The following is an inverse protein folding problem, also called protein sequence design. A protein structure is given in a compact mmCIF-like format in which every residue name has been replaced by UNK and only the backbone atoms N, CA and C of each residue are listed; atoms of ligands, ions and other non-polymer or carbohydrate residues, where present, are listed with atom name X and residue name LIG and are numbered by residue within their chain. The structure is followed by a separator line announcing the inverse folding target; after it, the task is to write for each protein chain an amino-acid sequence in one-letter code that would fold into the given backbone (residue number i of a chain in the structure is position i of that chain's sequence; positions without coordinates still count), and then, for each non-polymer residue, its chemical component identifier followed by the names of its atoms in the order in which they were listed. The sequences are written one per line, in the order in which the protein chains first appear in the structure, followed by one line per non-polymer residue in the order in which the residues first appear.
data_IF_805475937755
#
_entry.id   IF_805475937755
#
_cell.length_a   1.000
_cell.length_b   1.000
_cell.length_c   1.000
_cell.angle_alpha   90.00
_cell.angle_beta   90.00
_cell.angle_gamma   90.00
#
_symmetry.space_group_name_H-M   'P 1'
#
loop_
_entity.id
_entity.type
_entity.pdbx_description
1 polymer ?
2 polymer ?
3 non-polymer ?
4 non-polymer ?
5 non-polymer ?
6 non-polymer ?
7 water ?
#
# COMPACT_ATOMS: atom_id res chain seq x y z
N UNK A 2 -19.90 30.90 7.44
CA UNK A 2 -20.94 30.27 6.55
C UNK A 2 -21.89 31.28 5.89
N UNK A 3 -22.29 31.04 4.64
CA UNK A 3 -21.78 29.95 3.87
C UNK A 3 -20.28 30.02 3.84
N UNK A 4 -19.65 28.86 3.99
CA UNK A 4 -18.23 28.81 3.98
C UNK A 4 -17.90 29.11 2.56
N UNK A 5 -16.76 29.73 2.30
CA UNK A 5 -16.36 29.94 0.90
C UNK A 5 -16.16 28.63 0.19
N UNK A 6 -16.38 28.59 -1.13
CA UNK A 6 -16.10 27.42 -1.92
C UNK A 6 -14.61 27.32 -2.06
N UNK A 7 -14.02 26.29 -1.47
CA UNK A 7 -12.61 26.09 -1.51
C UNK A 7 -12.27 25.30 -2.74
N UNK A 8 -11.19 25.70 -3.41
CA UNK A 8 -10.70 24.97 -4.54
C UNK A 8 -10.26 23.56 -4.12
N UNK A 9 -10.42 22.60 -5.02
CA UNK A 9 -10.06 21.25 -4.75
C UNK A 9 -8.58 21.14 -4.32
N UNK A 10 -7.66 21.81 -5.06
CA UNK A 10 -6.22 21.68 -4.75
C UNK A 10 -5.94 22.24 -3.39
N UNK A 11 -6.57 23.38 -3.07
CA UNK A 11 -6.29 24.00 -1.82
C UNK A 11 -6.80 23.13 -0.68
N UNK A 12 -7.98 22.57 -0.88
CA UNK A 12 -8.58 21.68 0.09
C UNK A 12 -7.68 20.46 0.36
N UNK A 13 -7.17 19.86 -0.69
CA UNK A 13 -6.34 18.67 -0.54
C UNK A 13 -5.05 19.03 0.17
N UNK A 14 -4.42 20.12 -0.22
CA UNK A 14 -3.20 20.54 0.43
C UNK A 14 -3.43 20.83 1.91
N UNK A 15 -4.52 21.50 2.21
CA UNK A 15 -4.84 21.85 3.57
C UNK A 15 -5.00 20.61 4.42
N UNK A 16 -5.71 19.62 3.92
CA UNK A 16 -5.85 18.38 4.67
C UNK A 16 -4.47 17.78 5.01
N UNK A 17 -3.59 17.59 4.02
CA UNK A 17 -2.24 17.02 4.27
C UNK A 17 -1.41 17.94 5.18
N UNK A 18 -1.53 19.24 4.99
CA UNK A 18 -0.70 20.11 5.78
C UNK A 18 -1.12 20.08 7.20
N UNK A 19 -2.42 20.05 7.43
CA UNK A 19 -2.96 20.24 8.79
C UNK A 19 -3.02 18.91 9.53
N UNK A 20 -2.87 17.80 8.83
CA UNK A 20 -2.90 16.45 9.46
C UNK A 20 -1.58 16.12 10.18
N UNK A 21 -1.63 15.61 11.41
CA UNK A 21 -0.40 15.36 12.14
C UNK A 21 0.12 13.95 11.83
N UNK A 22 1.39 13.67 12.15
CA UNK A 22 1.96 12.34 12.11
C UNK A 22 1.83 11.79 13.52
N UNK A 23 1.32 10.58 13.65
CA UNK A 23 1.13 10.01 14.99
C UNK A 23 2.46 9.60 15.61
N UNK A 24 2.41 9.31 16.91
CA UNK A 24 3.54 8.86 17.70
C UNK A 24 3.93 7.43 17.31
N UNK A 25 4.98 6.94 17.93
CA UNK A 25 5.57 5.69 17.55
C UNK A 25 5.32 4.69 18.65
N UNK A 26 5.56 3.42 18.36
CA UNK A 26 5.40 2.34 19.30
C UNK A 26 6.27 1.18 18.81
N UNK A 27 6.61 0.27 19.70
CA UNK A 27 7.38 -0.87 19.30
C UNK A 27 6.40 -2.02 18.94
N UNK A 28 6.62 -2.70 17.83
CA UNK A 28 5.79 -3.88 17.50
C UNK A 28 6.66 -5.06 17.21
N UNK A 29 6.09 -6.25 17.28
CA UNK A 29 6.70 -7.45 16.73
C UNK A 29 6.73 -7.39 15.21
N UNK A 30 7.82 -7.85 14.62
CA UNK A 30 8.00 -7.83 13.19
C UNK A 30 6.86 -8.45 12.40
N UNK A 31 6.24 -9.50 12.91
CA UNK A 31 5.14 -10.16 12.17
C UNK A 31 3.93 -9.26 12.01
N UNK A 32 3.82 -8.26 12.85
CA UNK A 32 2.75 -7.28 12.74
C UNK A 32 3.15 -6.04 11.94
N UNK A 33 4.22 -6.10 11.20
CA UNK A 33 4.71 -4.96 10.46
C UNK A 33 4.05 -4.59 9.16
N UNK A 34 3.10 -5.39 8.65
CA UNK A 34 2.58 -5.13 7.35
C UNK A 34 1.90 -3.78 7.27
N UNK A 35 2.30 -2.99 6.29
CA UNK A 35 1.76 -1.65 6.15
C UNK A 35 2.35 -0.61 7.10
N UNK A 36 3.22 -1.01 8.05
CA UNK A 36 3.76 -0.05 9.02
C UNK A 36 4.95 0.68 8.43
N UNK A 37 5.25 1.85 8.96
CA UNK A 37 6.41 2.59 8.59
C UNK A 37 7.42 2.57 9.73
N UNK A 38 8.65 2.20 9.40
CA UNK A 38 9.75 2.24 10.39
C UNK A 38 10.05 3.62 10.86
N UNK A 39 10.16 3.75 12.17
CA UNK A 39 10.56 4.99 12.73
C UNK A 39 11.96 4.87 13.20
N UNK A 40 12.67 3.79 12.83
CA UNK A 40 14.07 3.65 13.20
C UNK A 40 14.81 3.06 12.01
N UNK A 41 16.13 3.28 11.96
CA UNK A 41 16.95 2.50 11.10
C UNK A 41 17.11 1.11 11.68
N UNK A 42 17.27 0.11 10.84
CA UNK A 42 17.49 -1.21 11.29
C UNK A 42 18.82 -1.71 10.78
N UNK A 43 19.63 -2.22 11.69
CA UNK A 43 21.00 -2.71 11.40
C UNK A 43 21.15 -4.21 11.58
N UNK A 44 22.02 -4.81 10.75
CA UNK A 44 22.37 -6.17 10.87
C UNK A 44 23.35 -6.29 12.00
N UNK A 45 23.18 -7.31 12.83
CA UNK A 45 24.22 -7.62 13.80
C UNK A 45 24.98 -8.91 13.47
N UNK A 46 24.69 -9.52 12.34
CA UNK A 46 25.44 -10.68 11.88
C UNK A 46 25.73 -10.52 10.40
N UNK A 47 26.71 -11.26 9.92
CA UNK A 47 26.87 -11.43 8.46
C UNK A 47 25.91 -12.49 7.89
N UNK A 48 25.48 -12.24 6.66
CA UNK A 48 24.75 -13.19 5.84
C UNK A 48 25.52 -13.34 4.52
N UNK A 49 25.95 -14.54 4.18
CA UNK A 49 25.98 -15.66 5.14
C UNK A 49 26.96 -15.43 6.26
N UNK A 50 26.77 -16.09 7.38
CA UNK A 50 27.76 -15.93 8.45
C UNK A 50 29.00 -16.81 8.32
N UNK A 51 29.01 -17.73 7.37
CA UNK A 51 30.12 -18.66 7.10
C UNK A 51 30.23 -18.70 5.55
N UNK A 52 31.42 -19.00 4.99
CA UNK A 52 31.44 -19.11 3.52
C UNK A 52 30.51 -20.26 3.11
N UNK A 53 29.59 -20.00 2.19
CA UNK A 53 28.50 -20.93 1.85
C UNK A 53 28.51 -21.41 0.43
N UNK A 54 28.30 -22.72 0.24
CA UNK A 54 28.13 -23.21 -1.11
C UNK A 54 26.87 -22.72 -1.83
N UNK A 55 27.05 -22.27 -3.05
CA UNK A 55 25.95 -21.93 -3.96
C UNK A 55 25.37 -23.21 -4.59
N UNK A 56 26.13 -24.31 -4.62
CA UNK A 56 25.71 -25.51 -5.33
C UNK A 56 25.87 -26.83 -4.59
N UNK A 57 25.18 -27.83 -5.14
CA UNK A 57 25.36 -29.21 -4.73
C UNK A 57 26.58 -29.65 -5.53
N UNK A 58 27.56 -30.23 -4.87
CA UNK A 58 28.74 -30.64 -5.60
C UNK A 58 29.89 -30.84 -4.65
N UNK A 59 31.04 -30.18 -4.91
CA UNK A 59 32.27 -30.58 -4.22
C UNK A 59 33.08 -29.36 -3.96
N UNK A 60 33.49 -29.23 -2.70
CA UNK A 60 34.43 -28.19 -2.32
C UNK A 60 35.83 -28.66 -2.68
N UNK A 61 36.54 -27.84 -3.45
CA UNK A 61 37.85 -28.22 -3.97
C UNK A 61 38.94 -27.16 -3.73
N UNK A 62 40.19 -27.61 -3.84
CA UNK A 62 41.31 -26.71 -4.03
C UNK A 62 41.46 -26.48 -5.50
N UNK A 63 41.18 -25.27 -5.95
CA UNK A 63 41.27 -24.89 -7.34
C UNK A 63 42.67 -25.22 -7.91
N UNK A 64 43.69 -25.14 -7.05
CA UNK A 64 45.06 -25.43 -7.42
C UNK A 64 45.27 -26.87 -7.83
N UNK A 65 44.45 -27.80 -7.34
CA UNK A 65 44.58 -29.19 -7.75
C UNK A 65 44.19 -29.32 -9.22
N UNK A 66 43.46 -28.36 -9.77
CA UNK A 66 42.96 -28.44 -11.13
C UNK A 66 41.94 -29.58 -11.34
N UNK A 67 41.69 -29.94 -12.62
CA UNK A 67 40.86 -31.13 -12.93
C UNK A 67 41.55 -32.40 -12.46
N UNK A 68 40.79 -33.47 -12.29
CA UNK A 68 41.39 -34.77 -12.02
C UNK A 68 40.62 -35.59 -11.02
N UNK A 69 41.24 -36.66 -10.57
CA UNK A 69 40.62 -37.62 -9.70
C UNK A 69 40.96 -37.34 -8.24
N UNK A 70 39.94 -37.29 -7.40
CA UNK A 70 40.06 -36.79 -6.03
C UNK A 70 39.49 -37.76 -5.08
N UNK A 71 40.09 -37.79 -3.91
CA UNK A 71 39.51 -38.55 -2.85
C UNK A 71 38.46 -37.65 -2.18
N UNK A 72 37.34 -38.23 -1.84
CA UNK A 72 36.32 -37.50 -1.12
C UNK A 72 36.43 -37.76 0.36
N UNK A 73 36.91 -36.77 1.10
CA UNK A 73 37.16 -36.99 2.55
C UNK A 73 35.96 -36.98 3.43
N UNK A 74 34.87 -36.40 2.95
CA UNK A 74 33.58 -36.51 3.63
C UNK A 74 32.61 -35.48 3.03
N UNK A 75 31.63 -35.06 3.81
CA UNK A 75 30.56 -34.21 3.32
C UNK A 75 30.27 -33.09 4.31
N UNK A 76 30.21 -31.85 3.84
CA UNK A 76 29.73 -30.72 4.63
C UNK A 76 28.22 -30.55 4.38
N UNK A 77 27.42 -30.72 5.42
CA UNK A 77 25.98 -30.62 5.33
C UNK A 77 25.45 -29.30 5.89
N UNK A 78 24.43 -28.77 5.21
CA UNK A 78 23.74 -27.58 5.65
C UNK A 78 23.44 -27.68 7.15
N UNK A 79 23.78 -26.67 7.92
CA UNK A 79 23.42 -26.71 9.37
C UNK A 79 24.55 -27.18 10.28
N UNK A 80 25.65 -27.63 9.70
CA UNK A 80 26.74 -28.18 10.51
C UNK A 80 28.09 -27.65 10.01
N UNK A 81 28.84 -27.13 10.96
CA UNK A 81 30.19 -26.63 10.74
C UNK A 81 31.15 -27.82 10.52
N UNK A 82 31.84 -27.86 9.39
CA UNK A 82 32.77 -28.95 9.14
C UNK A 82 34.04 -28.83 9.99
N UNK A 83 34.56 -29.99 10.34
CA UNK A 83 35.73 -30.13 11.21
C UNK A 83 36.99 -30.57 10.43
N UNK A 84 36.84 -31.09 9.21
CA UNK A 84 38.01 -31.50 8.40
C UNK A 84 38.57 -30.40 7.56
N UNK A 85 39.82 -30.54 7.20
CA UNK A 85 40.47 -29.63 6.28
C UNK A 85 40.77 -30.37 4.98
N UNK A 86 40.51 -29.71 3.86
CA UNK A 86 40.69 -30.36 2.58
C UNK A 86 42.15 -30.18 2.18
N UNK A 87 42.86 -31.28 1.98
CA UNK A 87 44.28 -31.25 1.63
C UNK A 87 44.40 -31.52 0.14
N UNK A 88 45.57 -31.20 -0.46
CA UNK A 88 45.63 -31.21 -1.93
C UNK A 88 45.34 -32.59 -2.45
N UNK A 89 44.56 -32.68 -3.53
CA UNK A 89 44.03 -33.94 -4.04
C UNK A 89 42.82 -34.50 -3.28
N UNK A 90 42.23 -33.69 -2.39
CA UNK A 90 41.03 -34.10 -1.73
C UNK A 90 39.93 -33.07 -2.05
N UNK A 91 38.70 -33.48 -1.75
CA UNK A 91 37.52 -32.64 -1.92
C UNK A 91 36.57 -33.06 -0.85
N UNK A 92 35.57 -32.22 -0.59
CA UNK A 92 34.52 -32.61 0.27
C UNK A 92 33.22 -32.32 -0.44
N UNK A 93 32.32 -33.22 -0.32
CA UNK A 93 31.00 -33.01 -0.86
C UNK A 93 30.33 -31.84 -0.12
N UNK A 94 29.64 -31.00 -0.87
CA UNK A 94 28.79 -29.97 -0.30
C UNK A 94 27.42 -29.99 -0.93
N UNK A 95 26.45 -29.47 -0.19
CA UNK A 95 25.14 -29.14 -0.77
C UNK A 95 24.93 -27.63 -0.72
N UNK A 96 23.89 -27.14 -1.40
CA UNK A 96 23.55 -25.73 -1.45
C UNK A 96 23.34 -25.22 -0.03
N UNK A 97 24.04 -24.16 0.34
CA UNK A 97 23.91 -23.60 1.69
C UNK A 97 24.83 -24.19 2.75
N UNK A 98 25.63 -25.20 2.39
CA UNK A 98 26.52 -25.81 3.33
C UNK A 98 27.79 -24.97 3.47
N UNK A 99 28.42 -25.00 4.66
CA UNK A 99 29.64 -24.18 4.84
C UNK A 99 30.79 -24.81 4.08
N UNK A 100 31.67 -24.01 3.55
CA UNK A 100 32.83 -24.50 2.88
C UNK A 100 33.89 -24.89 3.91
N UNK A 101 34.43 -26.11 3.81
CA UNK A 101 35.40 -26.54 4.80
C UNK A 101 36.75 -25.79 4.71
N UNK A 102 37.49 -25.74 5.83
CA UNK A 102 38.88 -25.27 5.79
C UNK A 102 39.68 -26.03 4.71
N UNK A 103 40.41 -25.26 3.92
CA UNK A 103 41.31 -25.80 2.90
C UNK A 103 40.77 -25.85 1.48
N UNK A 104 39.44 -25.72 1.31
CA UNK A 104 38.84 -25.63 -0.01
C UNK A 104 38.80 -24.20 -0.29
N UNK A 105 38.84 -23.83 -1.55
CA UNK A 105 38.73 -22.42 -1.93
C UNK A 105 37.79 -22.26 -3.08
N UNK A 106 37.14 -23.34 -3.55
CA UNK A 106 36.18 -23.19 -4.64
C UNK A 106 35.13 -24.33 -4.61
N UNK A 107 34.02 -24.16 -5.31
CA UNK A 107 33.04 -25.24 -5.44
C UNK A 107 32.84 -25.58 -6.90
N UNK A 108 32.84 -26.88 -7.20
CA UNK A 108 32.48 -27.45 -8.51
C UNK A 108 31.16 -28.17 -8.40
N UNK A 109 30.20 -27.78 -9.20
CA UNK A 109 28.89 -28.39 -9.16
C UNK A 109 28.89 -29.83 -9.66
N UNK A 110 27.90 -30.61 -9.22
CA UNK A 110 27.93 -32.06 -9.44
C UNK A 110 27.94 -32.38 -10.92
N UNK A 111 27.31 -31.53 -11.70
CA UNK A 111 27.26 -31.72 -13.13
C UNK A 111 28.61 -31.63 -13.81
N UNK A 112 29.59 -30.94 -13.23
CA UNK A 112 30.96 -30.92 -13.79
C UNK A 112 31.89 -31.96 -13.17
N UNK A 113 31.31 -33.05 -12.68
CA UNK A 113 32.01 -34.14 -12.12
C UNK A 113 31.44 -35.46 -12.62
N UNK A 114 32.20 -36.55 -12.42
CA UNK A 114 31.71 -37.91 -12.62
C UNK A 114 32.15 -38.71 -11.45
N UNK A 115 31.24 -39.50 -10.90
CA UNK A 115 31.58 -40.31 -9.73
C UNK A 115 32.39 -41.53 -10.17
N UNK A 116 33.47 -41.83 -9.47
CA UNK A 116 34.20 -43.08 -9.72
C UNK A 116 33.76 -44.20 -8.78
N UNK A 117 34.11 -44.07 -7.48
CA UNK A 117 33.95 -45.14 -6.50
C UNK A 117 32.93 -44.81 -5.45
N UNK A 118 32.10 -45.78 -5.11
CA UNK A 118 31.30 -45.68 -3.93
C UNK A 118 31.77 -46.66 -2.82
N UNK A 119 30.87 -46.87 -1.86
CA UNK A 119 30.95 -47.88 -0.82
C UNK A 119 30.03 -49.03 -1.21
N UNK A 120 30.43 -50.24 -0.86
CA UNK A 120 29.67 -51.42 -1.26
C UNK A 120 28.22 -51.19 -0.87
N UNK A 121 28.02 -50.56 0.28
CA UNK A 121 26.69 -50.09 0.70
C UNK A 121 26.17 -49.09 -0.31
N UNK A 122 27.10 -48.43 -1.01
CA UNK A 122 26.74 -47.31 -1.86
C UNK A 122 26.21 -46.23 -0.95
N UNK A 123 26.82 -46.07 0.22
CA UNK A 123 26.38 -45.04 1.13
C UNK A 123 27.28 -43.80 0.99
N UNK A 124 28.51 -44.05 0.56
CA UNK A 124 29.62 -43.13 0.66
C UNK A 124 30.23 -43.01 -0.71
N UNK A 125 30.30 -41.80 -1.24
CA UNK A 125 31.13 -41.55 -2.40
C UNK A 125 32.56 -41.52 -1.95
N UNK A 126 33.42 -42.20 -2.69
CA UNK A 126 34.80 -42.30 -2.30
C UNK A 126 35.73 -41.46 -3.12
N UNK A 127 35.46 -41.41 -4.43
CA UNK A 127 36.38 -40.75 -5.35
C UNK A 127 35.60 -40.15 -6.52
N UNK A 128 36.01 -38.98 -6.95
CA UNK A 128 35.26 -38.26 -7.94
C UNK A 128 36.20 -37.61 -8.87
N UNK A 129 35.80 -37.57 -10.13
CA UNK A 129 36.57 -36.92 -11.17
C UNK A 129 36.01 -35.52 -11.41
N UNK A 130 36.86 -34.53 -11.18
CA UNK A 130 36.52 -33.15 -11.31
C UNK A 130 36.87 -32.82 -12.73
N UNK A 131 35.89 -32.42 -13.53
CA UNK A 131 36.09 -32.32 -14.95
C UNK A 131 36.49 -30.94 -15.37
N UNK A 132 36.55 -29.98 -14.47
CA UNK A 132 36.83 -28.60 -14.84
C UNK A 132 37.87 -27.97 -13.93
N UNK A 133 38.43 -26.86 -14.41
CA UNK A 133 39.37 -26.00 -13.66
C UNK A 133 38.48 -24.99 -12.94
N UNK A 134 38.34 -25.10 -11.63
CA UNK A 134 37.50 -24.12 -10.90
C UNK A 134 38.15 -22.74 -10.94
N UNK A 135 37.35 -21.71 -11.17
CA UNK A 135 37.79 -20.35 -10.91
C UNK A 135 37.89 -20.20 -9.38
N UNK A 136 38.89 -19.43 -8.89
CA UNK A 136 38.99 -19.31 -7.43
C UNK A 136 37.71 -18.67 -6.86
N UNK A 137 37.27 -19.20 -5.73
CA UNK A 137 36.11 -18.71 -5.06
C UNK A 137 34.84 -19.03 -5.79
N UNK A 138 34.93 -19.89 -6.79
CA UNK A 138 33.76 -20.21 -7.61
C UNK A 138 32.63 -20.89 -6.83
N UNK A 139 31.41 -20.43 -7.04
CA UNK A 139 30.22 -21.03 -6.44
C UNK A 139 30.27 -21.03 -4.92
N UNK A 140 30.99 -20.05 -4.36
CA UNK A 140 31.02 -19.83 -2.90
C UNK A 140 30.43 -18.44 -2.58
N UNK A 141 29.59 -18.34 -1.57
CA UNK A 141 29.17 -17.02 -1.07
C UNK A 141 30.01 -16.77 0.16
N UNK A 142 31.01 -15.87 0.05
CA UNK A 142 31.82 -15.57 1.21
C UNK A 142 31.04 -14.89 2.34
N UNK A 143 31.58 -14.94 3.54
CA UNK A 143 30.98 -14.29 4.70
C UNK A 143 30.61 -12.88 4.38
N UNK A 144 29.36 -12.50 4.65
CA UNK A 144 28.95 -11.12 4.48
C UNK A 144 28.65 -10.73 3.06
N UNK A 145 28.68 -11.67 2.13
CA UNK A 145 28.37 -11.34 0.76
C UNK A 145 26.99 -10.67 0.56
N UNK A 146 25.97 -11.14 1.27
CA UNK A 146 24.62 -10.59 1.08
C UNK A 146 24.38 -9.40 2.02
N UNK A 147 24.76 -9.57 3.28
CA UNK A 147 24.58 -8.56 4.27
C UNK A 147 25.81 -8.55 5.14
N UNK A 148 26.32 -7.38 5.46
CA UNK A 148 27.42 -7.26 6.41
C UNK A 148 26.99 -6.92 7.79
N UNK A 149 27.73 -7.40 8.78
CA UNK A 149 27.48 -7.02 10.16
C UNK A 149 27.64 -5.50 10.27
N UNK A 150 26.70 -4.83 10.94
CA UNK A 150 26.76 -3.38 11.02
C UNK A 150 26.14 -2.61 9.87
N UNK A 151 25.69 -3.29 8.83
CA UNK A 151 25.09 -2.60 7.71
C UNK A 151 23.67 -2.16 8.06
N UNK A 152 23.26 -0.98 7.60
CA UNK A 152 21.90 -0.55 7.81
C UNK A 152 21.13 -1.22 6.70
N UNK A 153 20.27 -2.18 7.04
CA UNK A 153 19.46 -2.86 6.02
C UNK A 153 18.10 -2.20 5.79
N UNK A 154 17.52 -1.48 6.75
CA UNK A 154 16.25 -0.82 6.49
C UNK A 154 16.30 0.54 7.09
N UNK A 155 15.90 1.53 6.31
CA UNK A 155 16.00 2.91 6.76
C UNK A 155 14.67 3.35 7.39
N UNK A 156 14.72 4.23 8.41
CA UNK A 156 13.56 4.89 8.86
C UNK A 156 12.81 5.53 7.70
N UNK A 157 11.49 5.47 7.76
CA UNK A 157 10.63 5.89 6.66
C UNK A 157 10.18 4.81 5.71
N UNK A 158 10.76 3.64 5.81
CA UNK A 158 10.40 2.53 4.99
C UNK A 158 9.00 1.99 5.31
N UNK A 159 8.19 1.88 4.28
CA UNK A 159 6.80 1.41 4.39
C UNK A 159 6.87 -0.11 4.15
N UNK A 160 6.53 -0.91 5.14
CA UNK A 160 6.89 -2.33 5.07
C UNK A 160 5.87 -3.26 4.38
N UNK A 161 6.38 -4.10 3.50
CA UNK A 161 5.62 -5.17 2.90
C UNK A 161 6.26 -6.53 3.32
N UNK A 162 5.84 -7.59 2.66
CA UNK A 162 6.34 -8.91 3.00
C UNK A 162 7.83 -9.08 3.01
N UNK A 163 8.50 -8.59 1.97
CA UNK A 163 9.93 -8.75 1.90
C UNK A 163 10.70 -8.01 3.02
N UNK A 164 10.18 -6.88 3.45
CA UNK A 164 10.78 -6.17 4.55
C UNK A 164 10.58 -6.93 5.85
N UNK A 165 9.44 -7.58 6.02
CA UNK A 165 9.21 -8.41 7.21
C UNK A 165 10.25 -9.54 7.19
N UNK A 166 10.43 -10.14 6.02
CA UNK A 166 11.43 -11.17 5.85
C UNK A 166 12.88 -10.77 6.14
N UNK A 167 13.23 -9.57 5.74
CA UNK A 167 14.52 -9.05 6.04
C UNK A 167 14.71 -8.83 7.56
N UNK A 168 13.71 -8.28 8.25
CA UNK A 168 13.75 -8.20 9.71
C UNK A 168 13.99 -9.62 10.29
N UNK A 169 13.30 -10.60 9.74
CA UNK A 169 13.47 -11.96 10.23
C UNK A 169 14.89 -12.42 9.97
N UNK A 170 15.38 -12.17 8.76
CA UNK A 170 16.76 -12.51 8.39
C UNK A 170 17.81 -11.99 9.38
N UNK A 171 17.71 -10.71 9.73
CA UNK A 171 18.71 -10.11 10.64
C UNK A 171 18.39 -10.26 12.11
N UNK A 172 17.30 -10.93 12.42
CA UNK A 172 16.91 -11.17 13.82
C UNK A 172 16.43 -9.96 14.57
N UNK A 173 15.95 -8.93 13.88
CA UNK A 173 15.42 -7.77 14.58
C UNK A 173 13.89 -7.94 14.63
N UNK A 174 13.41 -8.52 15.71
CA UNK A 174 12.04 -8.99 15.76
C UNK A 174 11.13 -7.99 16.38
N UNK A 175 11.69 -6.93 16.92
CA UNK A 175 10.92 -5.85 17.52
C UNK A 175 11.40 -4.55 16.91
N UNK A 176 10.50 -3.72 16.37
CA UNK A 176 10.89 -2.50 15.70
C UNK A 176 9.97 -1.35 16.06
N UNK A 177 10.50 -0.15 16.02
CA UNK A 177 9.73 1.03 16.32
C UNK A 177 9.08 1.52 15.02
N UNK A 178 7.77 1.72 15.09
CA UNK A 178 7.01 2.18 13.98
C UNK A 178 6.04 3.24 14.37
N UNK A 179 5.53 3.97 13.38
CA UNK A 179 4.39 4.86 13.67
C UNK A 179 3.14 4.05 13.94
N UNK A 180 2.34 4.60 14.83
CA UNK A 180 1.03 4.09 15.14
C UNK A 180 0.10 4.28 13.94
N UNK A 181 -0.92 3.45 13.87
CA UNK A 181 -1.98 3.53 12.94
C UNK A 181 -3.09 4.41 13.52
N UNK A 182 -3.73 5.20 12.69
CA UNK A 182 -4.83 5.97 13.21
C UNK A 182 -6.02 5.06 13.57
N UNK A 183 -6.67 5.36 14.67
CA UNK A 183 -7.96 4.80 15.00
C UNK A 183 -9.05 5.71 14.49
N UNK A 184 -9.97 5.17 13.70
CA UNK A 184 -10.93 5.98 13.00
C UNK A 184 -12.32 5.66 13.39
N UNK A 185 -13.01 6.68 13.83
CA UNK A 185 -14.37 6.57 14.24
C UNK A 185 -15.33 7.14 13.22
N UNK A 186 -16.42 6.42 12.97
CA UNK A 186 -17.32 6.75 11.89
C UNK A 186 -18.74 6.82 12.45
N UNK A 187 -19.42 7.92 12.17
CA UNK A 187 -20.85 8.09 12.51
C UNK A 187 -21.61 8.54 11.31
N UNK A 188 -22.92 8.28 11.32
CA UNK A 188 -23.82 8.85 10.38
C UNK A 188 -24.85 9.70 11.15
N UNK A 189 -25.34 10.76 10.52
CA UNK A 189 -26.34 11.64 11.13
C UNK A 189 -27.50 11.76 10.13
N UNK A 190 -28.72 11.73 10.64
CA UNK A 190 -29.90 12.06 9.88
C UNK A 190 -31.06 11.32 10.49
N UNK A 191 -32.18 12.02 10.66
CA UNK A 191 -33.38 11.41 11.25
C UNK A 191 -34.06 10.34 10.41
N UNK A 192 -33.71 10.27 9.13
CA UNK A 192 -34.26 9.27 8.23
C UNK A 192 -33.58 7.89 8.27
N UNK A 193 -32.46 7.77 8.98
CA UNK A 193 -31.61 6.61 8.88
C UNK A 193 -31.96 5.58 9.90
N UNK A 194 -31.97 4.34 9.42
CA UNK A 194 -32.12 3.15 10.23
C UNK A 194 -30.83 2.38 10.14
N UNK A 195 -30.60 1.46 11.06
CA UNK A 195 -29.57 0.48 10.85
C UNK A 195 -29.85 -0.52 9.71
N UNK A 196 -28.77 -1.05 9.13
CA UNK A 196 -28.85 -2.09 8.10
C UNK A 196 -29.67 -3.26 8.56
N UNK A 197 -29.66 -3.50 9.87
CA UNK A 197 -30.36 -4.64 10.48
C UNK A 197 -31.86 -4.38 10.65
N UNK A 198 -32.34 -3.14 10.44
CA UNK A 198 -33.74 -2.83 10.70
C UNK A 198 -34.60 -3.01 9.45
N UNK A 199 -35.84 -3.39 9.65
CA UNK A 199 -36.84 -3.30 8.57
C UNK A 199 -37.26 -1.84 8.45
N UNK A 200 -37.70 -1.45 7.26
CA UNK A 200 -38.02 -0.05 7.02
C UNK A 200 -39.21 0.36 7.86
N UNK A 201 -39.21 1.59 8.35
CA UNK A 201 -40.37 2.31 8.87
C UNK A 201 -40.69 3.51 7.95
N UNK A 202 -41.93 4.02 8.01
CA UNK A 202 -42.32 5.18 7.20
C UNK A 202 -41.35 6.36 7.29
N UNK A 203 -40.98 6.90 6.15
CA UNK A 203 -40.04 8.02 6.06
C UNK A 203 -38.56 7.69 6.27
N UNK A 204 -38.21 6.40 6.45
CA UNK A 204 -36.85 5.98 6.78
C UNK A 204 -36.20 5.17 5.68
N UNK A 205 -34.87 5.14 5.70
CA UNK A 205 -34.09 4.28 4.80
C UNK A 205 -32.95 3.72 5.62
N UNK A 206 -32.27 2.70 5.12
CA UNK A 206 -31.11 2.19 5.79
C UNK A 206 -29.84 3.01 5.54
N UNK A 207 -29.06 3.18 6.59
CA UNK A 207 -27.74 3.88 6.55
C UNK A 207 -26.76 2.96 5.87
N UNK A 208 -26.28 3.33 4.71
CA UNK A 208 -25.23 2.59 4.07
C UNK A 208 -23.87 3.21 4.15
N UNK A 209 -23.80 4.49 4.52
CA UNK A 209 -22.51 5.19 4.52
C UNK A 209 -21.57 4.69 5.57
N UNK A 210 -22.12 4.42 6.73
CA UNK A 210 -21.30 3.97 7.81
C UNK A 210 -20.61 2.69 7.43
N UNK A 211 -21.36 1.73 6.86
CA UNK A 211 -20.78 0.49 6.37
C UNK A 211 -19.76 0.65 5.28
N UNK A 212 -20.06 1.52 4.34
CA UNK A 212 -19.18 1.68 3.20
C UNK A 212 -17.91 2.39 3.62
N UNK A 213 -18.03 3.37 4.50
CA UNK A 213 -16.84 4.10 5.00
C UNK A 213 -15.95 3.25 5.90
N UNK A 214 -16.55 2.48 6.80
CA UNK A 214 -15.84 1.58 7.66
C UNK A 214 -15.08 0.53 6.86
N UNK A 215 -15.73 -0.06 5.86
CA UNK A 215 -15.07 -1.03 4.99
C UNK A 215 -13.94 -0.40 4.21
N UNK A 216 -14.12 0.84 3.78
CA UNK A 216 -13.03 1.52 3.09
C UNK A 216 -11.81 1.73 3.97
N UNK A 217 -12.02 2.26 5.17
CA UNK A 217 -10.91 2.45 6.08
C UNK A 217 -10.27 1.10 6.43
N UNK A 218 -11.11 0.10 6.70
CA UNK A 218 -10.61 -1.21 7.01
C UNK A 218 -9.78 -1.83 5.90
N UNK A 219 -10.19 -1.64 4.65
CA UNK A 219 -9.43 -2.16 3.56
C UNK A 219 -7.95 -1.68 3.57
N UNK A 220 -7.74 -0.47 4.08
CA UNK A 220 -6.38 0.11 4.21
C UNK A 220 -5.64 -0.32 5.41
N UNK A 221 -6.25 -1.13 6.24
CA UNK A 221 -5.54 -1.66 7.36
C UNK A 221 -5.74 -1.01 8.70
N UNK A 222 -6.52 0.04 8.76
CA UNK A 222 -6.62 0.82 9.99
C UNK A 222 -7.75 0.40 10.89
N UNK A 223 -7.52 0.40 12.21
CA UNK A 223 -8.63 0.10 13.16
C UNK A 223 -9.74 1.13 13.13
N UNK A 224 -10.98 0.68 13.32
CA UNK A 224 -12.16 1.54 13.22
C UNK A 224 -13.08 1.41 14.43
N UNK A 225 -13.92 2.43 14.62
CA UNK A 225 -14.92 2.40 15.65
C UNK A 225 -16.21 2.86 15.04
N UNK A 226 -17.26 2.10 15.29
CA UNK A 226 -18.54 2.41 14.72
C UNK A 226 -19.33 3.23 15.72
N UNK A 227 -19.51 4.50 15.47
CA UNK A 227 -20.19 5.34 16.44
C UNK A 227 -21.66 5.35 16.21
N UNK A 228 -22.15 4.66 15.18
CA UNK A 228 -23.58 4.49 14.98
C UNK A 228 -24.24 5.66 14.32
N UNK A 229 -25.58 5.72 14.48
CA UNK A 229 -26.40 6.76 13.89
C UNK A 229 -26.69 7.81 14.95
N UNK A 230 -26.59 9.05 14.56
CA UNK A 230 -26.80 10.13 15.50
C UNK A 230 -27.87 11.00 14.87
N UNK A 231 -28.87 11.41 15.63
CA UNK A 231 -29.95 12.22 15.01
C UNK A 231 -29.54 13.64 14.60
N UNK A 232 -30.42 14.29 13.84
CA UNK A 232 -30.24 15.68 13.44
C UNK A 232 -30.55 16.56 14.65
N UNK A 233 -29.67 16.59 15.64
CA UNK A 233 -29.82 17.59 16.70
C UNK A 233 -28.52 17.92 17.44
N UNK A 234 -28.30 19.22 17.72
CA UNK A 234 -26.98 19.62 18.21
C UNK A 234 -26.47 18.89 19.46
N UNK A 235 -27.35 18.58 20.39
CA UNK A 235 -26.92 17.97 21.66
C UNK A 235 -26.37 16.56 21.45
N UNK A 236 -27.08 15.76 20.69
CA UNK A 236 -26.63 14.40 20.41
C UNK A 236 -25.36 14.45 19.54
N UNK A 237 -25.26 15.43 18.62
CA UNK A 237 -24.07 15.50 17.78
C UNK A 237 -22.88 15.83 18.64
N UNK A 238 -23.01 16.77 19.55
CA UNK A 238 -21.89 17.09 20.48
C UNK A 238 -21.46 15.87 21.28
N UNK A 239 -22.39 15.07 21.76
CA UNK A 239 -22.00 13.94 22.58
C UNK A 239 -21.24 12.90 21.80
N UNK A 240 -21.72 12.62 20.61
CA UNK A 240 -21.14 11.65 19.75
C UNK A 240 -19.74 12.14 19.40
N UNK A 241 -19.62 13.42 19.07
CA UNK A 241 -18.34 13.97 18.64
C UNK A 241 -17.33 13.88 19.77
N UNK A 242 -17.75 14.21 20.99
CA UNK A 242 -16.87 14.08 22.16
C UNK A 242 -16.44 12.63 22.43
N UNK A 243 -17.34 11.71 22.22
CA UNK A 243 -17.02 10.30 22.33
C UNK A 243 -15.97 9.88 21.28
N UNK A 244 -16.21 10.28 20.04
CA UNK A 244 -15.26 10.08 18.98
C UNK A 244 -13.87 10.61 19.29
N UNK A 245 -13.82 11.85 19.78
CA UNK A 245 -12.56 12.48 20.17
C UNK A 245 -11.82 11.68 21.27
N UNK A 246 -12.59 11.21 22.23
CA UNK A 246 -12.03 10.47 23.33
C UNK A 246 -11.49 9.12 22.81
N UNK A 247 -12.24 8.46 21.94
CA UNK A 247 -11.84 7.10 21.55
C UNK A 247 -10.98 7.01 20.29
N UNK A 248 -10.79 8.08 19.52
CA UNK A 248 -10.17 7.91 18.23
C UNK A 248 -9.24 9.06 17.89
N UNK A 249 -8.44 8.88 16.85
CA UNK A 249 -7.55 9.95 16.34
C UNK A 249 -8.24 10.79 15.28
N UNK A 250 -9.25 10.18 14.66
CA UNK A 250 -9.92 10.70 13.49
C UNK A 250 -11.40 10.45 13.64
N UNK A 251 -12.24 11.44 13.32
CA UNK A 251 -13.69 11.22 13.28
C UNK A 251 -14.13 11.49 11.88
N UNK A 252 -14.94 10.62 11.34
CA UNK A 252 -15.63 10.85 10.08
C UNK A 252 -17.12 10.80 10.33
N UNK A 253 -17.80 11.86 9.95
CA UNK A 253 -19.26 11.87 9.91
C UNK A 253 -19.77 11.94 8.49
N UNK A 254 -21.02 11.57 8.29
CA UNK A 254 -21.70 11.82 7.02
C UNK A 254 -23.15 12.27 7.26
N UNK A 255 -23.67 13.12 6.36
CA UNK A 255 -24.95 13.78 6.50
C UNK A 255 -24.83 15.06 7.33
N UNK A 256 -25.88 15.86 7.40
CA UNK A 256 -25.92 17.00 8.32
C UNK A 256 -25.12 18.22 7.90
N UNK A 257 -24.60 18.22 6.68
CA UNK A 257 -23.74 19.34 6.23
C UNK A 257 -24.27 20.12 5.01
N UNK A 258 -25.52 19.89 4.61
CA UNK A 258 -26.24 20.79 3.68
C UNK A 258 -26.43 22.17 4.34
N UNK A 259 -26.98 23.11 3.58
CA UNK A 259 -27.17 24.50 4.06
C UNK A 259 -28.53 24.64 4.69
N UNK A 260 -29.29 23.54 4.64
CA UNK A 260 -30.69 23.56 4.96
C UNK A 260 -30.87 23.57 6.44
N UNK A 261 -32.07 23.23 6.86
CA UNK A 261 -32.29 23.10 8.29
C UNK A 261 -32.41 21.67 8.69
N UNK A 262 -32.41 21.46 10.00
CA UNK A 262 -32.04 20.18 10.44
C UNK A 262 -30.52 19.95 10.13
N UNK A 263 -29.75 21.00 9.80
CA UNK A 263 -28.29 20.80 9.55
C UNK A 263 -27.42 21.67 10.44
N UNK A 264 -27.06 21.12 11.60
CA UNK A 264 -26.34 21.85 12.68
C UNK A 264 -24.86 21.42 12.86
N UNK A 265 -24.36 20.49 12.06
CA UNK A 265 -23.09 19.90 12.39
C UNK A 265 -21.99 20.93 12.37
N UNK A 266 -21.92 21.74 11.32
CA UNK A 266 -20.81 22.70 11.23
C UNK A 266 -20.83 23.74 12.39
N UNK A 267 -22.02 24.16 12.76
CA UNK A 267 -22.24 25.03 13.92
C UNK A 267 -21.71 24.36 15.21
N UNK A 268 -22.03 23.08 15.41
CA UNK A 268 -21.59 22.37 16.61
C UNK A 268 -20.05 22.28 16.66
N UNK A 269 -19.44 21.97 15.52
CA UNK A 269 -17.96 21.89 15.41
C UNK A 269 -17.29 23.14 15.90
N UNK A 270 -17.86 24.25 15.55
CA UNK A 270 -17.24 25.52 15.84
C UNK A 270 -17.51 26.00 17.25
N UNK A 271 -18.77 26.21 17.57
CA UNK A 271 -19.10 26.81 18.86
C UNK A 271 -18.98 25.84 20.00
N UNK A 272 -19.53 24.65 19.82
CA UNK A 272 -19.62 23.71 20.93
C UNK A 272 -18.35 22.97 21.09
N UNK A 273 -17.84 22.40 20.02
CA UNK A 273 -16.61 21.61 20.10
C UNK A 273 -15.35 22.46 20.15
N UNK A 274 -15.40 23.70 19.65
CA UNK A 274 -14.22 24.58 19.56
C UNK A 274 -13.16 24.09 18.59
N UNK A 275 -13.62 23.51 17.50
CA UNK A 275 -12.74 22.98 16.50
C UNK A 275 -12.46 24.11 15.55
N UNK A 276 -11.37 24.00 14.82
CA UNK A 276 -11.10 24.91 13.74
C UNK A 276 -11.51 24.29 12.42
N UNK A 277 -12.51 24.88 11.78
CA UNK A 277 -12.91 24.46 10.46
C UNK A 277 -12.05 25.10 9.42
N UNK A 278 -11.32 24.32 8.64
CA UNK A 278 -10.48 24.89 7.63
C UNK A 278 -11.21 25.11 6.32
N UNK A 279 -12.18 24.27 6.00
CA UNK A 279 -13.04 24.48 4.86
C UNK A 279 -14.35 23.77 5.09
N UNK A 280 -15.42 24.34 4.52
CA UNK A 280 -16.77 23.91 4.74
C UNK A 280 -17.48 23.65 3.42
N UNK A 281 -16.90 24.07 2.33
CA UNK A 281 -17.36 23.67 1.02
C UNK A 281 -16.17 23.55 0.10
N UNK A 282 -16.32 22.67 -0.88
CA UNK A 282 -15.31 22.42 -1.88
C UNK A 282 -15.93 22.49 -3.26
N UNK A 283 -15.25 23.20 -4.16
CA UNK A 283 -15.70 23.31 -5.53
C UNK A 283 -15.33 22.02 -6.27
N UNK A 284 -16.18 21.01 -6.10
CA UNK A 284 -15.97 19.71 -6.62
C UNK A 284 -17.32 19.03 -6.81
N UNK A 285 -17.30 17.99 -7.63
CA UNK A 285 -18.48 17.21 -7.91
C UNK A 285 -18.15 15.72 -7.93
N UNK A 286 -18.81 14.91 -7.11
CA UNK A 286 -19.65 15.31 -5.99
C UNK A 286 -18.76 15.80 -4.87
N UNK A 287 -19.35 16.31 -3.80
CA UNK A 287 -18.60 16.70 -2.64
C UNK A 287 -18.69 18.11 -2.19
N UNK A 288 -19.52 18.91 -2.83
CA UNK A 288 -19.68 20.31 -2.46
C UNK A 288 -19.62 20.65 -0.94
N UNK A 289 -20.35 19.92 -0.10
CA UNK A 289 -20.45 20.35 1.32
C UNK A 289 -19.39 19.82 2.25
N UNK A 290 -18.36 19.17 1.69
CA UNK A 290 -17.34 18.50 2.49
C UNK A 290 -16.63 19.46 3.40
N UNK A 291 -16.43 19.05 4.64
CA UNK A 291 -15.90 19.89 5.67
C UNK A 291 -14.77 19.20 6.45
N UNK A 292 -13.73 19.98 6.76
CA UNK A 292 -12.54 19.49 7.41
C UNK A 292 -12.16 20.40 8.54
N UNK A 293 -11.99 19.82 9.70
CA UNK A 293 -11.70 20.57 10.89
C UNK A 293 -10.61 19.84 11.70
N UNK A 294 -9.88 20.62 12.49
CA UNK A 294 -8.93 20.06 13.44
C UNK A 294 -9.28 20.52 14.80
N UNK A 295 -8.81 19.77 15.79
CA UNK A 295 -9.08 20.14 17.16
C UNK A 295 -7.87 19.80 17.97
N UNK A 296 -7.29 20.80 18.61
CA UNK A 296 -6.08 20.60 19.38
C UNK A 296 -6.43 20.57 20.83
N UNK A 297 -6.24 19.41 21.41
CA UNK A 297 -6.64 19.23 22.78
C UNK A 297 -5.59 18.37 23.49
N UNK A 298 -4.94 18.98 24.47
CA UNK A 298 -3.89 18.36 25.26
C UNK A 298 -2.67 18.06 24.41
N UNK A 299 -2.28 19.03 23.59
CA UNK A 299 -1.10 18.89 22.74
C UNK A 299 -1.23 17.82 21.68
N UNK A 300 -2.45 17.30 21.52
CA UNK A 300 -2.75 16.30 20.53
C UNK A 300 -3.75 16.89 19.52
N UNK A 301 -3.54 16.65 18.24
CA UNK A 301 -4.47 17.15 17.23
C UNK A 301 -5.33 15.99 16.69
N UNK A 302 -6.64 16.17 16.78
CA UNK A 302 -7.63 15.27 16.25
C UNK A 302 -8.07 15.87 14.95
N UNK A 303 -8.39 15.05 13.95
CA UNK A 303 -8.98 15.53 12.74
C UNK A 303 -10.39 15.00 12.51
N UNK A 304 -11.19 15.81 11.85
CA UNK A 304 -12.61 15.56 11.69
C UNK A 304 -12.99 15.83 10.26
N UNK A 305 -13.56 14.81 9.62
CA UNK A 305 -14.06 14.99 8.29
C UNK A 305 -15.58 14.88 8.38
N UNK A 306 -16.29 15.93 7.98
CA UNK A 306 -17.77 15.82 7.86
C UNK A 306 -18.15 15.73 6.41
N UNK A 307 -18.44 14.52 5.96
CA UNK A 307 -18.65 14.29 4.59
C UNK A 307 -20.15 14.43 4.26
N UNK A 308 -20.46 14.58 2.97
CA UNK A 308 -21.84 14.64 2.58
C UNK A 308 -22.60 13.36 2.81
N UNK A 309 -23.88 13.54 3.03
CA UNK A 309 -24.79 12.42 3.22
C UNK A 309 -25.06 11.59 2.00
N UNK A 310 -25.00 12.15 0.80
CA UNK A 310 -25.23 11.37 -0.38
C UNK A 310 -24.19 10.21 -0.44
N UNK A 311 -24.67 8.96 -0.64
CA UNK A 311 -23.77 7.80 -0.44
C UNK A 311 -22.61 7.79 -1.43
N UNK A 312 -22.86 8.19 -2.67
CA UNK A 312 -21.83 8.28 -3.64
C UNK A 312 -20.83 9.38 -3.26
N UNK A 313 -21.30 10.54 -2.75
CA UNK A 313 -20.37 11.62 -2.39
C UNK A 313 -19.50 11.20 -1.25
N UNK A 314 -20.11 10.53 -0.31
CA UNK A 314 -19.37 10.09 0.87
C UNK A 314 -18.22 9.12 0.49
N UNK A 315 -18.41 8.13 -0.35
CA UNK A 315 -17.25 7.27 -0.73
C UNK A 315 -16.13 7.98 -1.52
N UNK A 316 -16.52 8.88 -2.40
CA UNK A 316 -15.61 9.58 -3.26
C UNK A 316 -14.76 10.50 -2.43
N UNK A 317 -15.39 11.25 -1.52
CA UNK A 317 -14.69 12.21 -0.68
C UNK A 317 -13.79 11.50 0.34
N UNK A 318 -14.22 10.34 0.78
CA UNK A 318 -13.40 9.54 1.68
C UNK A 318 -12.14 9.09 0.98
N UNK A 319 -12.26 8.67 -0.27
CA UNK A 319 -11.05 8.31 -0.98
C UNK A 319 -10.13 9.43 -1.30
N UNK A 320 -10.68 10.60 -1.59
CA UNK A 320 -9.84 11.73 -1.96
C UNK A 320 -9.14 12.42 -0.78
N UNK A 321 -9.84 12.59 0.33
CA UNK A 321 -9.41 13.42 1.42
C UNK A 321 -8.99 12.62 2.64
N UNK A 322 -9.74 11.61 2.96
CA UNK A 322 -9.51 10.85 4.16
C UNK A 322 -8.34 9.88 4.08
N UNK A 323 -8.35 9.04 3.07
CA UNK A 323 -7.31 8.03 2.94
C UNK A 323 -5.87 8.63 2.96
N UNK A 324 -5.61 9.67 2.14
CA UNK A 324 -4.33 10.32 2.19
C UNK A 324 -3.98 10.82 3.57
N UNK A 325 -4.91 11.43 4.27
CA UNK A 325 -4.65 11.86 5.64
C UNK A 325 -4.27 10.72 6.55
N UNK A 326 -4.95 9.60 6.43
CA UNK A 326 -4.65 8.46 7.28
C UNK A 326 -3.26 7.95 6.94
N UNK A 327 -2.90 7.95 5.66
CA UNK A 327 -1.58 7.54 5.27
C UNK A 327 -0.54 8.46 5.87
N UNK A 328 -0.78 9.76 5.89
CA UNK A 328 0.13 10.65 6.58
C UNK A 328 0.23 10.33 8.06
N UNK A 329 -0.92 10.12 8.70
CA UNK A 329 -0.89 9.90 10.14
C UNK A 329 -0.10 8.65 10.52
N UNK A 330 -0.18 7.59 9.71
CA UNK A 330 0.60 6.38 10.00
C UNK A 330 2.05 6.43 9.51
N UNK A 331 2.54 7.61 9.16
CA UNK A 331 3.95 7.77 8.91
C UNK A 331 4.45 7.65 7.51
N UNK A 332 3.54 7.48 6.55
CA UNK A 332 3.95 7.37 5.18
C UNK A 332 4.43 8.76 4.75
N UNK A 333 5.61 8.81 4.22
CA UNK A 333 6.28 10.07 3.99
C UNK A 333 5.63 10.85 2.86
N UNK A 334 5.27 10.15 1.77
CA UNK A 334 4.52 10.74 0.71
C UNK A 334 3.16 10.05 0.63
N UNK A 335 2.15 10.62 1.28
CA UNK A 335 0.86 9.97 1.40
C UNK A 335 -0.09 10.17 0.23
N UNK A 336 0.36 10.82 -0.82
CA UNK A 336 -0.48 11.09 -1.96
C UNK A 336 -0.84 9.83 -2.71
N UNK A 337 -2.01 9.77 -3.31
CA UNK A 337 -2.47 8.59 -4.02
C UNK A 337 -1.75 8.39 -5.34
N UNK A 338 -1.76 7.17 -5.81
CA UNK A 338 -1.21 6.89 -7.11
C UNK A 338 -2.21 7.26 -8.17
N UNK A 339 -1.75 8.01 -9.14
CA UNK A 339 -2.59 8.39 -10.24
C UNK A 339 -1.98 7.84 -11.51
N UNK A 340 -2.79 7.10 -12.23
CA UNK A 340 -2.36 6.53 -13.49
C UNK A 340 -3.13 7.10 -14.68
N UNK A 341 -2.64 6.83 -15.88
CA UNK A 341 -3.35 7.22 -17.08
C UNK A 341 -4.09 6.01 -17.61
N UNK A 342 -5.28 6.32 -18.10
CA UNK A 342 -6.20 5.38 -18.61
C UNK A 342 -6.99 6.01 -19.78
N UNK A 343 -7.60 5.19 -20.61
CA UNK A 343 -8.44 5.63 -21.71
C UNK A 343 -9.90 5.63 -21.27
N UNK A 344 -10.62 6.73 -21.44
CA UNK A 344 -12.09 6.71 -21.23
C UNK A 344 -12.81 5.70 -22.07
N UNK A 345 -13.72 5.00 -21.45
CA UNK A 345 -14.50 4.02 -22.15
C UNK A 345 -15.75 4.66 -22.71
N UNK A 346 -16.07 5.90 -22.34
CA UNK A 346 -17.34 6.50 -22.71
C UNK A 346 -17.22 7.99 -22.78
N UNK A 347 -17.93 8.58 -23.73
CA UNK A 347 -18.04 10.01 -23.82
C UNK A 347 -18.55 10.58 -22.50
N UNK A 348 -18.01 11.71 -22.09
CA UNK A 348 -18.55 12.39 -20.95
C UNK A 348 -18.54 13.88 -21.21
N UNK A 349 -19.59 14.54 -20.76
CA UNK A 349 -19.66 16.01 -20.76
C UNK A 349 -19.12 16.56 -19.43
N UNK A 350 -18.26 17.57 -19.51
CA UNK A 350 -17.55 18.07 -18.34
C UNK A 350 -18.37 19.12 -17.58
N UNK A 351 -18.08 19.21 -16.29
CA UNK A 351 -18.71 20.15 -15.40
C UNK A 351 -17.75 21.30 -15.15
N UNK A 352 -18.28 22.48 -14.75
CA UNK A 352 -17.38 23.55 -14.33
C UNK A 352 -16.50 23.10 -13.16
N UNK A 353 -17.03 22.22 -12.34
CA UNK A 353 -16.29 21.63 -11.22
C UNK A 353 -15.45 20.43 -11.63
N UNK A 354 -14.26 20.29 -11.04
CA UNK A 354 -13.58 19.03 -11.20
C UNK A 354 -14.44 17.93 -10.67
N UNK A 355 -14.53 16.86 -11.45
CA UNK A 355 -15.46 15.83 -11.17
C UNK A 355 -14.80 14.46 -10.98
N UNK A 356 -15.41 13.62 -10.16
CA UNK A 356 -14.82 12.35 -9.83
C UNK A 356 -15.85 11.27 -9.86
N UNK A 357 -15.48 10.12 -10.41
CA UNK A 357 -16.40 9.03 -10.53
C UNK A 357 -15.73 7.65 -10.38
N UNK A 358 -16.37 6.75 -9.64
CA UNK A 358 -15.82 5.42 -9.51
C UNK A 358 -15.76 4.74 -10.86
N UNK A 359 -14.74 3.90 -11.05
CA UNK A 359 -14.59 3.21 -12.29
C UNK A 359 -13.84 1.94 -12.07
N UNK A 360 -13.81 1.15 -13.13
CA UNK A 360 -13.07 -0.11 -13.16
C UNK A 360 -11.99 0.03 -14.21
N UNK A 361 -10.75 -0.23 -13.81
CA UNK A 361 -9.62 -0.24 -14.68
C UNK A 361 -9.33 -1.67 -15.22
N UNK A 362 -9.22 -1.78 -16.55
CA UNK A 362 -8.99 -3.06 -17.19
C UNK A 362 -7.83 -2.92 -18.17
N UNK A 363 -6.84 -3.79 -18.06
CA UNK A 363 -5.77 -3.80 -19.06
C UNK A 363 -6.04 -4.88 -20.09
N UNK A 364 -6.17 -4.47 -21.36
CA UNK A 364 -6.45 -5.37 -22.49
C UNK A 364 -5.19 -5.96 -23.11
N UNK A 365 -5.37 -6.83 -24.09
CA UNK A 365 -4.39 -7.85 -24.42
C UNK A 365 -2.95 -7.36 -24.44
N UNK A 366 -2.64 -6.51 -25.40
CA UNK A 366 -1.30 -5.96 -25.47
C UNK A 366 -1.34 -4.45 -25.58
N UNK A 367 -2.51 -3.85 -25.35
CA UNK A 367 -2.64 -2.40 -25.32
C UNK A 367 -1.99 -1.78 -24.08
N UNK A 368 -1.17 -0.78 -24.32
CA UNK A 368 -0.35 -0.22 -23.28
C UNK A 368 -1.13 0.45 -22.13
N UNK A 369 -2.25 1.09 -22.42
CA UNK A 369 -3.00 1.77 -21.37
C UNK A 369 -4.24 1.02 -21.03
N UNK A 370 -4.63 1.06 -19.75
CA UNK A 370 -5.87 0.48 -19.33
C UNK A 370 -7.05 1.29 -19.77
N UNK A 371 -8.19 0.64 -19.93
CA UNK A 371 -9.48 1.30 -20.09
C UNK A 371 -10.12 1.52 -18.73
N UNK A 372 -10.70 2.72 -18.55
CA UNK A 372 -11.46 3.12 -17.36
C UNK A 372 -12.93 3.12 -17.73
N UNK A 373 -13.67 2.26 -17.07
CA UNK A 373 -15.10 2.14 -17.29
C UNK A 373 -15.81 2.58 -16.03
N UNK A 374 -16.58 3.65 -16.17
CA UNK A 374 -17.34 4.18 -15.05
C UNK A 374 -18.32 3.15 -14.56
N UNK A 375 -18.46 3.04 -13.25
CA UNK A 375 -19.41 2.09 -12.66
C UNK A 375 -20.82 2.67 -12.80
N UNK A 376 -21.83 1.81 -12.88
CA UNK A 376 -23.22 2.26 -12.97
C UNK A 376 -23.85 2.16 -14.34
N UNK A 377 -23.18 1.47 -15.27
CA UNK A 377 -23.84 0.99 -16.48
C UNK A 377 -23.38 -0.43 -16.79
N UNK A 381 -21.25 -7.47 -19.95
CA UNK A 381 -21.18 -6.38 -18.99
C UNK A 381 -21.30 -6.95 -17.57
N UNK A 382 -21.95 -8.11 -17.45
CA UNK A 382 -22.14 -8.74 -16.16
C UNK A 382 -20.78 -9.08 -15.56
N UNK A 383 -19.90 -9.64 -16.38
CA UNK A 383 -18.61 -10.05 -15.88
C UNK A 383 -17.96 -8.82 -15.25
N UNK A 384 -18.08 -7.67 -15.90
CA UNK A 384 -17.62 -6.41 -15.34
C UNK A 384 -18.44 -6.02 -14.11
N UNK A 385 -19.74 -6.29 -14.15
CA UNK A 385 -20.60 -5.97 -13.00
C UNK A 385 -20.16 -6.71 -11.74
N UNK A 386 -19.37 -7.75 -11.92
CA UNK A 386 -18.89 -8.50 -10.77
C UNK A 386 -17.53 -8.10 -10.25
N UNK A 387 -17.12 -6.93 -10.71
CA UNK A 387 -15.83 -6.35 -10.36
C UNK A 387 -16.10 -5.11 -9.53
N UNK A 388 -15.44 -5.01 -8.38
CA UNK A 388 -15.56 -3.83 -7.50
C UNK A 388 -14.74 -2.65 -8.11
N UNK A 389 -15.16 -1.41 -7.90
CA UNK A 389 -14.44 -0.26 -8.40
C UNK A 389 -13.02 -0.29 -7.90
N UNK A 390 -12.06 0.02 -8.78
CA UNK A 390 -10.71 0.09 -8.36
C UNK A 390 -10.05 1.39 -8.76
N UNK A 391 -10.81 2.31 -9.33
CA UNK A 391 -10.27 3.61 -9.65
C UNK A 391 -11.30 4.65 -9.46
N UNK A 392 -10.84 5.89 -9.36
CA UNK A 392 -11.68 7.03 -9.35
C UNK A 392 -11.24 7.86 -10.51
N UNK A 393 -12.11 7.95 -11.49
CA UNK A 393 -11.90 8.80 -12.61
C UNK A 393 -11.82 10.28 -12.21
N UNK A 394 -10.79 10.98 -12.65
CA UNK A 394 -10.56 12.33 -12.31
C UNK A 394 -10.77 13.26 -13.53
N UNK A 395 -11.96 13.78 -13.66
CA UNK A 395 -12.32 14.60 -14.82
C UNK A 395 -11.95 16.07 -14.63
N UNK A 396 -11.28 16.64 -15.64
CA UNK A 396 -10.86 18.05 -15.59
C UNK A 396 -12.07 19.00 -15.62
N UNK A 397 -11.99 20.13 -14.91
CA UNK A 397 -13.04 21.15 -15.01
C UNK A 397 -13.28 21.60 -16.46
N UNK A 398 -14.54 21.77 -16.84
CA UNK A 398 -14.87 22.36 -18.15
C UNK A 398 -14.08 23.65 -18.40
N UNK A 399 -13.52 23.80 -19.59
CA UNK A 399 -12.95 25.08 -20.03
C UNK A 399 -13.65 25.48 -21.34
N UNK A 400 -13.46 26.72 -21.76
CA UNK A 400 -14.16 27.20 -22.96
C UNK A 400 -13.87 26.27 -24.15
N UNK A 401 -12.62 25.89 -24.38
CA UNK A 401 -12.35 24.92 -25.46
C UNK A 401 -12.82 23.48 -25.19
N UNK A 402 -12.61 22.94 -23.97
CA UNK A 402 -13.01 21.56 -23.66
C UNK A 402 -14.25 21.48 -22.82
N UNK A 403 -15.30 20.95 -23.42
CA UNK A 403 -16.59 20.85 -22.83
C UNK A 403 -17.00 19.39 -22.74
N UNK A 404 -16.23 18.50 -23.37
CA UNK A 404 -16.53 17.08 -23.30
C UNK A 404 -15.25 16.33 -23.59
N UNK A 405 -15.26 15.06 -23.23
CA UNK A 405 -14.17 14.17 -23.52
C UNK A 405 -14.76 12.97 -24.20
N UNK A 406 -13.98 12.40 -25.11
CA UNK A 406 -14.48 11.34 -25.93
C UNK A 406 -13.84 10.05 -25.54
N UNK A 407 -14.53 8.98 -25.80
CA UNK A 407 -14.02 7.66 -25.60
C UNK A 407 -12.66 7.58 -26.26
N UNK A 408 -11.67 6.99 -25.60
CA UNK A 408 -10.32 6.89 -26.15
C UNK A 408 -9.40 7.89 -25.53
N UNK A 409 -9.92 9.00 -25.09
CA UNK A 409 -9.02 10.06 -24.60
C UNK A 409 -8.37 9.61 -23.25
N UNK A 410 -7.15 10.08 -22.99
CA UNK A 410 -6.36 9.72 -21.86
C UNK A 410 -6.73 10.66 -20.73
N UNK A 411 -7.07 10.01 -19.60
CA UNK A 411 -7.45 10.68 -18.36
C UNK A 411 -6.75 10.11 -17.16
N UNK A 412 -6.70 10.91 -16.11
CA UNK A 412 -6.15 10.53 -14.83
C UNK A 412 -7.15 9.70 -14.08
N UNK A 413 -6.69 8.59 -13.56
CA UNK A 413 -7.51 7.79 -12.71
C UNK A 413 -6.75 7.58 -11.42
N UNK A 414 -7.38 7.86 -10.29
CA UNK A 414 -6.77 7.60 -9.00
C UNK A 414 -7.01 6.15 -8.60
N UNK A 415 -5.95 5.46 -8.17
CA UNK A 415 -6.14 4.07 -7.79
C UNK A 415 -6.75 3.99 -6.38
N UNK A 416 -7.85 3.25 -6.23
CA UNK A 416 -8.48 3.07 -4.92
C UNK A 416 -8.62 1.63 -4.53
N UNK A 417 -8.29 0.71 -5.43
CA UNK A 417 -8.49 -0.69 -5.18
C UNK A 417 -7.34 -1.50 -5.71
N UNK A 418 -7.42 -2.82 -5.52
CA UNK A 418 -6.35 -3.72 -5.95
C UNK A 418 -6.22 -3.66 -7.48
N UNK A 419 -4.97 -3.76 -7.96
CA UNK A 419 -4.72 -3.99 -9.37
C UNK A 419 -5.04 -2.70 -10.03
N UNK B 1 2.21 17.87 -8.88
CA UNK B 1 1.10 16.98 -8.52
C UNK B 1 -0.19 17.76 -8.37
N UNK B 2 -1.25 17.24 -8.98
CA UNK B 2 -2.57 17.82 -8.77
C UNK B 2 -3.63 16.77 -8.45
N UNK B 3 -4.45 17.06 -7.47
CA UNK B 3 -5.59 16.21 -7.15
C UNK B 3 -6.70 16.37 -8.18
N UNK B 4 -6.59 17.40 -9.02
CA UNK B 4 -7.55 17.66 -10.07
C UNK B 4 -7.09 17.06 -11.39
N UNK B 5 -7.97 16.32 -12.06
CA UNK B 5 -7.60 15.64 -13.28
C UNK B 5 -7.18 16.59 -14.38
N UNK B 6 -6.11 16.21 -15.09
CA UNK B 6 -5.58 17.01 -16.17
C UNK B 6 -6.36 16.84 -17.47
N UNK B 7 -6.32 17.87 -18.30
CA UNK B 7 -6.82 17.78 -19.67
C UNK B 7 -5.86 16.94 -20.51
N UNK B 8 -6.43 16.28 -21.61
CA UNK B 8 -5.43 15.55 -22.42
C UNK B 8 -4.37 16.51 -22.95
N UNK B 9 -3.11 16.07 -22.91
CA UNK B 9 -1.96 16.96 -22.93
C UNK B 9 -1.82 17.84 -24.18
N UNK B 10 -2.08 17.27 -25.35
CA UNK B 10 -2.01 18.07 -26.57
C UNK B 10 -3.16 17.74 -27.51
N UNK B 11 -4.00 18.75 -27.73
CA UNK B 11 -5.20 18.61 -28.53
C UNK B 11 -5.94 19.94 -28.58
N UNK C 1 -3.90 -3.21 -48.30
CA UNK C 1 -3.95 -1.83 -48.75
C UNK C 1 -5.36 -1.42 -49.11
N UNK C 2 -5.78 -0.26 -48.63
CA UNK C 2 -7.06 0.30 -49.04
C UNK C 2 -6.96 1.76 -49.43
N UNK C 3 -7.59 2.11 -50.53
CA UNK C 3 -7.70 3.50 -50.94
C UNK C 3 -8.69 4.27 -50.08
N UNK C 4 -9.48 3.52 -49.30
CA UNK C 4 -10.45 4.12 -48.39
C UNK C 4 -9.88 4.26 -46.99
N UNK C 5 -10.03 5.45 -46.41
CA UNK C 5 -9.43 5.72 -45.12
C UNK C 5 -9.98 4.82 -44.03
N UNK C 6 -9.08 4.34 -43.19
CA UNK C 6 -9.44 3.45 -42.09
C UNK C 6 -10.08 4.19 -40.92
N UNK C 7 -10.89 3.48 -40.17
CA UNK C 7 -11.44 4.00 -38.93
C UNK C 7 -10.31 4.06 -37.92
N UNK C 8 -10.45 5.00 -36.89
CA UNK C 8 -9.26 5.11 -36.03
C UNK C 8 -9.18 4.01 -34.99
N UNK C 9 -8.85 2.81 -35.47
CA UNK C 9 -8.39 1.68 -34.66
C UNK C 9 -9.38 1.21 -33.59
N UNK C 10 -8.83 0.81 -32.44
CA UNK C 10 -9.66 0.44 -31.30
C UNK C 10 -10.24 1.69 -30.65
N UNK C 11 -11.52 1.63 -30.31
CA UNK C 11 -12.25 2.77 -29.78
C UNK C 11 -13.75 2.53 -29.92
X LIG D 1 -13.02 27.96 -6.99
X LIG D 1 -14.12 28.39 -7.40
X LIG D 1 -12.55 28.39 -5.91
X LIG D 1 -12.19 26.95 -7.78
X LIG E 1 -1.18 -10.73 10.78
X LIG E 1 -2.55 -11.15 10.77
X LIG E 1 -0.65 -10.58 12.19
X LIG E 1 0.05 -11.76 12.58
X LIG F 1 -29.90 15.17 5.99
X LIG G 1 -10.88 15.13 -28.84
X LIG G 1 -9.67 14.99 -28.73
X LIG G 1 -8.80 15.98 -28.49
X LIG G 1 -7.59 15.44 -28.45
X LIG G 1 -7.74 14.14 -28.65
X LIG G 1 -6.82 13.33 -28.68
X LIG G 1 -9.03 13.83 -28.83
X LIG G 1 -9.55 12.64 -29.07
X LIG G 1 -8.80 11.49 -28.82
X LIG G 1 -9.34 10.25 -29.06
X LIG G 1 -10.84 12.51 -29.55
X LIG G 1 -11.38 11.25 -29.79
X LIG G 1 -10.63 10.11 -29.54
X LIG G 1 -11.13 8.90 -29.77
X LIG G 1 -10.48 7.74 -29.81
X LIG G 1 -9.27 7.59 -29.63
X LIG G 1 -11.32 6.74 -30.07
X LIG G 1 -12.52 7.27 -30.21
X LIG G 1 -12.40 8.59 -30.03
X LIG G 1 -13.32 9.39 -30.08
#
# INVERSE_FOLDING_TARGET
MSPFPLTSMDKAFITVLEMTPVLGTEIINYRDGMGRVLAQDVYAKDNLPPFPASVKDGYAVRAADGPGDRFIIGESQAGEQPTQTVMPGQVMRVTTGAPIPCGADAVVQVEDTELIRESDDGTEELEVRILVQARPGQDIRPIGHDIKRGECVLAKGTHMGPSEIGLLATVGVTEVEVNKFPVVAVMSTGNELLNPEDDLLPGKIRDSNRSTLLATIQEHGYPTINLGIVGDNPDDLLNALNEGISRADVIITSGGVSMGEKDYLKQVLDIDLHAQIHFGRVFMKPGLPTTFATLDIDGVRKIIFALPGNPVSAVVTCNLFVVPALRKMQGILDPRPTIIKARLSCDVKLDPRPEYHRCILTWHHQEPLPWAQSTGNQMSSRLMSMRSANGLLMLPPKTEQYVELHKGEVVDVMVIGRL
FSIVGSLPRDC
FSIVGSLPRDC
ACT C O OXT CH3
EDO C1 O1 C2 O2
CA CA
3F7 OAA CAO CAI CAJ CAP OAB NAS CAM CAF CAH CAE CAG CAN NAT CAQ OAC CAK CAL CAR OAD
#
